data_IF_481796509332
#
_entry.id   IF_481796509332
#
_cell.length_a   1.000
_cell.length_b   1.000
_cell.length_c   1.000
_cell.angle_alpha   90.00
_cell.angle_beta   90.00
_cell.angle_gamma   90.00
#
_symmetry.space_group_name_H-M   'P 1'
#
loop_
_entity.id
_entity.type
_entity.pdbx_description
1 polymer ?
#
# COMPACT_ATOMS: atom_id res chain seq x y z
N UNK A 1 -2.61 -45.60 -32.52
CA UNK A 1 -1.73 -45.65 -31.49
C UNK A 1 -2.15 -44.70 -30.67
N UNK A 2 -3.20 -45.76 -29.71
CA UNK A 2 -3.89 -44.72 -28.09
C UNK A 2 -3.25 -44.76 -27.35
N UNK A 3 -2.34 -44.01 -26.60
CA UNK A 3 -2.03 -44.10 -25.53
C UNK A 3 -2.90 -43.80 -24.35
N UNK A 4 -3.36 -44.62 -23.75
CA UNK A 4 -4.62 -45.25 -22.19
C UNK A 4 -3.52 -44.38 -21.21
N UNK A 5 -3.57 -43.03 -20.66
CA UNK A 5 -2.81 -42.72 -19.60
C UNK A 5 -3.65 -43.06 -18.17
N UNK A 6 -2.67 -43.95 -17.56
CA UNK A 6 -2.89 -44.33 -15.93
C UNK A 6 -4.19 -43.52 -15.16
N UNK A 7 -5.32 -44.04 -15.00
CA UNK A 7 -6.21 -43.73 -14.03
C UNK A 7 -5.32 -43.58 -12.53
N UNK A 8 -4.84 -42.06 -12.20
CA UNK A 8 -4.73 -41.81 -10.70
C UNK A 8 -5.90 -42.06 -9.55
N UNK A 9 -5.33 -43.38 -8.89
CA UNK A 9 -6.17 -43.52 -8.07
C UNK A 9 -6.56 -42.36 -6.69
N UNK A 10 -7.60 -41.88 -6.69
CA UNK A 10 -8.03 -40.59 -5.87
C UNK A 10 -7.44 -41.67 -4.12
N UNK A 11 -7.18 -40.83 -3.13
CA UNK A 11 -7.37 -41.82 -1.82
C UNK A 11 -8.95 -41.25 -1.61
N UNK A 12 -9.24 -42.28 -0.76
CA UNK A 12 -10.63 -42.19 -0.40
C UNK A 12 -9.94 -42.73 1.14
N UNK A 13 -11.16 -42.44 2.33
CA UNK A 13 -11.04 -42.30 3.78
C UNK A 13 -11.43 -44.10 4.20
N UNK A 14 -10.98 -44.50 4.66
CA UNK A 14 -11.16 -45.67 5.49
C UNK A 14 -13.12 -46.04 5.79
N UNK A 15 -14.03 -45.19 5.45
CA UNK A 15 -15.42 -44.54 5.25
C UNK A 15 -15.65 -44.89 3.46
N UNK A 16 -14.98 -45.33 3.02
CA UNK A 16 -15.41 -45.01 1.19
C UNK A 16 -15.03 -43.70 0.97
N UNK A 17 -15.36 -42.72 1.48
CA UNK A 17 -15.88 -41.18 0.99
C UNK A 17 -14.75 -40.61 0.62
N UNK A 18 -15.04 -39.55 -1.00
CA UNK A 18 -14.04 -39.05 -1.45
C UNK A 18 -13.35 -37.96 -0.73
N UNK A 19 -12.16 -38.02 0.10
CA UNK A 19 -11.61 -36.94 0.91
C UNK A 19 -10.81 -35.99 0.01
N UNK A 20 -11.00 -34.66 -0.74
CA UNK A 20 -10.37 -33.69 -1.33
C UNK A 20 -9.09 -33.34 -0.19
N UNK A 21 -8.01 -34.09 -0.96
CA UNK A 21 -6.88 -33.49 -0.52
C UNK A 21 -7.20 -31.78 -0.66
N UNK A 22 -7.33 -31.35 1.09
CA UNK A 22 -7.27 -29.94 0.87
C UNK A 22 -5.23 -29.43 0.71
N UNK A 23 -4.61 -28.61 -0.17
CA UNK A 23 -3.16 -29.51 -0.84
C UNK A 23 -2.87 -28.42 0.65
N UNK A 24 -1.48 -29.19 1.25
CA UNK A 24 -1.30 -28.09 2.65
C UNK A 24 -0.79 -27.00 2.27
N UNK A 25 0.17 -26.81 1.24
CA UNK A 25 0.30 -25.60 0.65
C UNK A 25 -0.13 -24.37 0.66
N UNK A 26 -1.80 -24.33 0.53
CA UNK A 26 -2.79 -23.41 1.28
C UNK A 26 -2.65 -22.68 2.46
N UNK A 27 -2.67 -23.46 3.55
CA UNK A 27 -2.44 -23.69 5.17
C UNK A 27 -0.91 -22.83 5.04
N UNK A 28 0.01 -23.24 4.70
CA UNK A 28 1.34 -22.83 5.05
C UNK A 28 1.40 -21.29 3.79
N UNK A 29 0.88 -21.32 2.92
CA UNK A 29 0.29 -19.69 2.40
C UNK A 29 -0.08 -18.74 3.33
N UNK A 30 -1.35 -18.96 3.45
CA UNK A 30 -2.15 -18.44 4.68
C UNK A 30 -1.36 -17.95 5.82
N UNK A 31 -0.28 -18.94 6.66
CA UNK A 31 -0.03 -18.38 7.57
C UNK A 31 1.33 -17.38 7.28
N UNK A 32 1.77 -17.24 5.94
CA UNK A 32 2.97 -16.69 5.74
C UNK A 32 2.59 -15.61 5.31
N UNK A 33 2.02 -15.10 4.67
CA UNK A 33 0.66 -13.55 4.13
C UNK A 33 0.35 -13.55 5.19
N UNK A 34 -0.17 -13.56 6.91
CA UNK A 34 -0.78 -13.44 7.43
C UNK A 34 0.83 -12.41 8.77
N UNK A 35 1.83 -12.82 8.50
CA UNK A 35 2.85 -12.11 8.98
C UNK A 35 3.55 -11.39 8.16
N UNK A 36 3.36 -11.49 6.86
CA UNK A 36 3.87 -10.63 6.00
C UNK A 36 3.49 -9.23 6.04
N UNK A 37 1.97 -9.82 6.14
CA UNK A 37 1.05 -8.19 6.45
C UNK A 37 1.10 -7.50 7.41
N UNK A 38 1.40 -7.94 8.81
CA UNK A 38 1.63 -7.33 10.00
C UNK A 38 3.14 -6.74 10.04
N UNK A 39 3.46 -7.28 9.14
CA UNK A 39 5.09 -6.56 8.91
C UNK A 39 5.12 -5.25 8.22
N UNK A 40 4.41 -5.24 6.91
CA UNK A 40 4.33 -4.57 6.28
C UNK A 40 3.26 -2.96 6.89
N UNK A 41 2.55 -3.48 7.80
CA UNK A 41 1.87 -2.31 8.52
C UNK A 41 2.52 -1.87 9.41
N UNK A 42 3.64 -2.56 10.36
CA UNK A 42 4.55 -1.89 11.39
C UNK A 42 5.38 -0.93 10.69
N UNK A 43 5.79 -1.64 9.78
CA UNK A 43 7.03 -0.54 8.90
C UNK A 43 6.12 0.79 8.63
N UNK A 44 4.69 0.83 8.04
CA UNK A 44 4.33 1.89 7.62
C UNK A 44 3.90 2.90 9.02
N UNK A 45 3.27 2.00 9.84
CA UNK A 45 3.02 3.05 10.88
C UNK A 45 4.48 3.63 11.71
N UNK A 46 5.21 3.22 11.48
CA UNK A 46 6.51 4.17 12.56
C UNK A 46 7.25 4.92 11.77
N UNK A 47 7.11 4.69 10.24
CA UNK A 47 7.26 6.08 8.77
C UNK A 47 6.43 7.31 9.22
N UNK A 48 5.52 6.58 9.44
CA UNK A 48 4.10 8.17 9.70
C UNK A 48 3.98 8.74 10.75
N UNK A 49 4.38 8.24 11.69
CA UNK A 49 4.45 8.43 12.88
C UNK A 49 6.14 9.40 12.91
N UNK A 50 7.39 8.77 12.62
CA UNK A 50 8.71 9.44 12.34
C UNK A 50 8.12 11.17 11.21
N UNK A 51 7.57 11.02 10.42
CA UNK A 51 6.94 12.35 9.28
C UNK A 51 6.05 12.99 10.35
N UNK A 52 5.35 12.32 11.01
CA UNK A 52 4.26 13.42 12.05
C UNK A 52 5.15 13.93 13.25
N UNK A 53 6.18 13.62 13.84
CA UNK A 53 7.16 13.97 14.65
C UNK A 53 7.75 15.02 14.20
N UNK A 54 8.37 15.07 13.11
CA UNK A 54 9.17 15.81 12.36
C UNK A 54 8.45 17.20 12.10
N UNK A 55 7.11 17.45 11.30
CA UNK A 55 6.08 18.45 11.11
C UNK A 55 5.80 18.89 12.63
N UNK A 56 5.65 18.50 13.66
CA UNK A 56 5.20 19.09 14.99
C UNK A 56 6.74 19.72 15.60
N UNK A 57 7.74 19.19 15.67
CA UNK A 57 9.49 19.53 15.54
C UNK A 57 9.33 20.65 15.01
N UNK A 58 9.10 20.59 13.41
CA UNK A 58 9.69 21.93 12.70
C UNK A 58 8.27 22.67 13.24
N UNK A 59 7.12 22.51 13.41
CA UNK A 59 6.27 23.58 13.89
C UNK A 59 6.90 24.38 15.06
N UNK A 60 6.71 23.23 16.35
CA UNK A 60 7.42 24.38 17.60
C UNK A 60 8.82 24.80 17.42
N UNK A 61 9.73 24.24 16.59
CA UNK A 61 10.90 25.26 16.23
C UNK A 61 10.69 26.58 15.96
N UNK A 62 10.19 26.40 14.55
CA UNK A 62 9.43 27.83 13.80
C UNK A 62 8.75 28.89 15.02
N UNK A 63 7.93 28.24 15.48
CA UNK A 63 6.99 29.76 16.28
C UNK A 63 8.10 29.41 17.63
N UNK A 64 8.77 28.66 18.44
CA UNK A 64 9.98 28.96 19.48
C UNK A 64 10.66 30.32 18.41
N UNK A 65 11.01 29.86 17.48
CA UNK A 65 12.49 31.04 16.75
C UNK A 65 11.40 32.66 16.82
N UNK A 66 9.90 32.08 16.45
CA UNK A 66 9.28 33.78 16.47
C UNK A 66 9.38 34.67 17.46
N UNK A 67 9.04 33.67 18.54
CA UNK A 67 9.15 34.32 19.83
C UNK A 67 10.01 34.77 20.66
N UNK A 68 11.34 33.79 20.28
CA UNK A 68 12.44 34.41 20.45
C UNK A 68 13.76 36.05 19.96
N UNK A 69 12.92 35.86 18.26
CA UNK A 69 12.81 37.40 17.53
C UNK A 69 12.36 38.23 18.20
N UNK A 70 10.86 37.95 18.25
CA UNK A 70 10.08 39.38 18.42
C UNK A 70 10.50 40.33 19.13
N UNK A 71 11.46 40.72 20.18
CA UNK A 71 12.01 41.99 20.51
C UNK A 71 12.98 42.50 19.60
N UNK A 72 13.32 42.11 18.98
CA UNK A 72 14.55 42.49 18.17
C UNK A 72 13.64 43.02 17.11
N UNK A 73 12.60 43.32 16.77
CA UNK A 73 11.88 43.15 15.33
C UNK A 73 10.75 44.62 15.11
N UNK A 74 10.81 45.39 16.56
CA UNK A 74 10.32 46.40 17.15
C UNK A 74 9.87 47.65 16.33
N UNK A 75 10.05 47.19 15.32
CA UNK A 75 9.22 48.47 14.15
C UNK A 75 9.00 47.93 12.38
N UNK A 76 9.31 46.62 12.30
CA UNK A 76 8.66 46.04 10.83
C UNK A 76 8.04 44.50 11.72
N UNK A 77 7.93 44.23 13.06
CA UNK A 77 8.15 42.77 13.40
C UNK A 77 7.08 42.16 13.35
N UNK A 78 5.90 42.49 13.32
CA UNK A 78 4.17 41.53 13.24
C UNK A 78 4.21 40.87 12.23
N UNK A 79 4.37 41.71 11.33
CA UNK A 79 4.27 41.37 9.88
C UNK A 79 5.04 40.34 9.10
N UNK A 80 6.96 40.50 9.39
CA UNK A 80 7.52 39.34 9.20
C UNK A 80 7.18 38.44 9.79
N UNK A 81 7.00 38.38 11.37
CA UNK A 81 7.02 37.09 11.98
C UNK A 81 5.83 36.66 11.19
N UNK A 82 4.69 36.99 11.05
CA UNK A 82 3.31 36.37 10.51
C UNK A 82 3.50 35.61 9.29
N UNK A 83 4.55 36.64 8.18
CA UNK A 83 4.78 36.19 6.96
C UNK A 83 5.67 34.64 6.98
N UNK A 84 6.39 34.47 7.96
CA UNK A 84 7.51 34.04 7.94
C UNK A 84 7.16 32.16 9.13
N UNK A 85 6.02 32.54 9.73
CA UNK A 85 5.09 32.22 10.15
C UNK A 85 4.02 31.25 9.04
N UNK A 86 3.34 31.61 8.32
CA UNK A 86 2.67 31.33 7.20
C UNK A 86 3.45 30.44 6.31
N UNK A 87 4.82 31.05 5.46
CA UNK A 87 5.42 30.28 4.47
C UNK A 87 5.98 29.04 5.38
N UNK A 88 6.53 28.91 7.05
CA UNK A 88 6.83 27.39 7.36
C UNK A 88 5.63 26.66 6.97
N UNK A 89 4.30 27.12 7.89
CA UNK A 89 3.13 25.98 7.49
C UNK A 89 2.92 26.14 5.93
N UNK A 90 2.87 26.79 5.25
CA UNK A 90 2.47 26.66 3.93
C UNK A 90 3.72 25.35 3.30
N UNK A 91 4.76 25.29 3.82
CA UNK A 91 6.13 24.74 3.40
C UNK A 91 5.23 23.61 3.91
N UNK A 92 5.28 23.15 5.29
CA UNK A 92 5.38 22.23 5.79
C UNK A 92 3.81 21.21 4.98
N UNK A 93 2.74 21.87 4.81
CA UNK A 93 1.57 21.80 4.75
C UNK A 93 1.84 20.68 2.47
N UNK A 94 2.56 21.53 1.77
CA UNK A 94 2.92 21.45 0.67
C UNK A 94 3.83 19.73 0.81
N UNK A 95 4.78 19.82 1.84
CA UNK A 95 5.48 18.48 2.03
C UNK A 95 4.71 17.61 2.41
N UNK A 96 4.12 17.20 3.48
CA UNK A 96 3.12 16.64 4.14
C UNK A 96 1.96 16.29 2.84
N UNK A 97 1.45 17.02 1.88
CA UNK A 97 0.84 16.74 0.73
C UNK A 97 1.37 16.09 -0.37
N UNK A 98 2.77 16.20 -0.90
CA UNK A 98 3.39 15.82 -1.48
C UNK A 98 3.97 14.36 -1.02
N UNK A 99 4.19 13.84 0.49
CA UNK A 99 4.89 12.79 0.82
C UNK A 99 3.03 11.90 0.97
N UNK A 100 2.10 12.24 1.03
CA UNK A 100 1.17 11.29 1.08
C UNK A 100 1.01 10.97 0.08
N UNK A 101 0.89 11.33 -1.33
CA UNK A 101 1.08 11.33 -2.74
C UNK A 101 1.91 10.05 -2.89
N UNK A 102 3.08 10.16 -2.29
CA UNK A 102 4.15 9.20 -2.85
C UNK A 102 3.51 8.31 -2.14
N UNK A 103 3.89 8.17 -0.81
CA UNK A 103 3.18 6.74 0.21
C UNK A 103 2.26 6.15 -0.97
N UNK A 104 0.74 6.77 -1.12
CA UNK A 104 -0.34 6.73 -1.62
C UNK A 104 -0.23 6.00 -3.16
N UNK A 105 1.20 6.41 -3.63
CA UNK A 105 1.56 5.13 -5.32
C UNK A 105 2.22 4.01 -4.75
N UNK A 106 3.46 4.16 -3.73
CA UNK A 106 3.71 3.05 -3.30
C UNK A 106 2.98 1.51 -2.66
N UNK A 107 1.99 2.21 -1.74
CA UNK A 107 1.19 1.23 -1.53
C UNK A 107 0.50 0.93 -2.45
N UNK A 108 -0.15 1.37 -3.49
CA UNK A 108 -0.99 1.14 -4.46
C UNK A 108 -0.11 0.17 -5.61
N UNK A 109 0.94 0.27 -5.47
CA UNK A 109 1.89 -0.50 -6.56
C UNK A 109 2.28 -2.00 -5.44
N UNK A 110 2.51 -1.65 -4.16
CA UNK A 110 2.50 -2.80 -3.45
C UNK A 110 1.41 -3.82 -3.42
N UNK A 111 0.28 -3.35 -3.66
CA UNK A 111 -1.25 -4.21 -3.16
C UNK A 111 -0.86 -4.68 -4.92
N UNK A 112 -1.06 -4.14 -6.54
CA UNK A 112 -1.15 -4.52 -7.15
C UNK A 112 -0.09 -5.61 -7.92
N UNK A 113 1.04 -5.50 -6.95
CA UNK A 113 1.78 -6.42 -7.33
C UNK A 113 1.73 -7.80 -6.91
N UNK A 114 0.84 -7.57 -5.65
CA UNK A 114 0.27 -8.65 -5.27
C UNK A 114 -1.19 -9.45 -5.46
N UNK A 115 -1.38 -8.70 -6.89
CA UNK A 115 -3.14 -8.57 -7.69
C UNK A 115 -4.08 -8.32 -6.56
N UNK A 116 -4.00 -7.57 -5.56
CA UNK A 116 -4.73 -7.04 -5.13
C UNK A 116 -5.30 -5.95 -4.99
N UNK A 117 -6.47 -5.59 -4.77
CA UNK A 117 -7.10 -3.88 -5.13
C UNK A 117 -6.70 -3.38 -4.01
N UNK A 118 -5.89 -1.96 -4.19
CA UNK A 118 -5.50 -0.97 -3.10
C UNK A 118 -6.58 -0.23 -2.44
N UNK A 119 -7.54 -0.65 -3.24
CA UNK A 119 -8.94 0.36 -2.40
C UNK A 119 -9.60 -0.52 -1.22
N UNK A 120 -10.35 -1.58 -1.75
CA UNK A 120 -10.66 -2.91 -0.27
C UNK A 120 -10.27 -3.98 0.02
N UNK A 121 -8.45 -4.12 -0.59
CA UNK A 121 -8.01 -5.43 -0.49
C UNK A 121 -8.71 -6.74 -1.26
N UNK A 122 -9.56 -6.85 -2.11
CA UNK A 122 -9.92 -7.61 -2.41
C UNK A 122 -9.16 -8.56 -3.77
N UNK A 123 -9.00 -9.80 -3.91
CA UNK A 123 -8.00 -10.46 -4.87
C UNK A 123 -8.79 -10.38 -6.54
N UNK A 124 -7.61 -9.72 -7.21
CA UNK A 124 -7.59 -9.31 -8.61
C UNK A 124 -7.14 -10.95 -9.63
N UNK A 125 -6.59 -11.67 -9.00
CA UNK A 125 -5.94 -12.99 -9.42
C UNK A 125 -7.00 -13.78 -10.87
N UNK A 126 -8.15 -13.80 -10.65
CA UNK A 126 -9.18 -14.34 -11.46
C UNK A 126 -10.19 -13.65 -11.93
N UNK A 127 -9.70 -12.17 -12.01
CA UNK A 127 -10.60 -11.29 -12.80
C UNK A 127 -10.30 -10.74 -14.45
N UNK A 128 -11.30 -10.73 -15.53
CA UNK A 128 -11.14 -10.50 -16.81
C UNK A 128 -10.37 -9.24 -17.06
N UNK A 129 -9.66 -8.97 -17.47
CA UNK A 129 -8.71 -7.74 -18.25
C UNK A 129 -10.51 -6.83 -18.96
N UNK A 130 -10.79 -6.01 -18.62
CA UNK A 130 -11.17 -5.19 -20.55
C UNK A 130 -10.43 -4.79 -21.41
N UNK A 131 -11.37 -4.26 -21.86
CA UNK A 131 -10.98 -4.02 -23.60
C UNK A 131 -9.91 -3.31 -23.23
N UNK A 132 -9.80 -2.52 -22.60
CA UNK A 132 -8.85 -1.34 -22.28
C UNK A 132 -7.69 -1.94 -21.26
N UNK A 133 -7.64 -2.95 -20.54
CA UNK A 133 -6.16 -4.01 -19.94
C UNK A 133 -6.38 -3.26 -18.32
N UNK A 134 -7.58 -2.53 -17.93
CA UNK A 134 -7.97 -1.93 -16.57
C UNK A 134 -8.56 -3.83 -15.97
N UNK A 135 -8.44 -3.99 -14.89
CA UNK A 135 -9.49 -4.64 -14.08
C UNK A 135 -10.53 -4.17 -13.02
N UNK A 136 -11.53 -4.10 -13.19
CA UNK A 136 -12.38 -3.78 -12.24
C UNK A 136 -12.75 -4.50 -11.21
N UNK A 137 -12.50 -3.88 -10.00
CA UNK A 137 -12.79 -4.53 -8.63
C UNK A 137 -14.50 -4.60 -8.57
N UNK A 138 -15.03 -5.92 -8.02
CA UNK A 138 -16.68 -6.44 -8.42
C UNK A 138 -16.89 -5.43 -6.81
N UNK A 139 -15.97 -5.71 -5.83
CA UNK A 139 -16.39 -4.94 -4.79
C UNK A 139 -16.85 -3.69 -4.14
N UNK A 140 -15.52 -2.55 -5.25
CA UNK A 140 -15.51 -1.34 -4.87
C UNK A 140 -15.82 -0.74 -6.06
N UNK A 141 -15.73 -1.43 -7.05
CA UNK A 141 -16.03 -0.63 -8.49
C UNK A 141 -15.15 0.07 -9.12
N UNK A 142 -13.80 0.11 -8.34
CA UNK A 142 -12.77 0.72 -9.00
C UNK A 142 -11.44 -0.06 -10.15
N UNK A 143 -11.46 0.15 -11.00
CA UNK A 143 -10.44 -0.07 -12.37
C UNK A 143 -9.23 0.36 -11.53
N UNK A 144 -8.39 -0.89 -12.15
CA UNK A 144 -6.57 -1.04 -11.76
C UNK A 144 -6.44 -1.79 -13.46
N UNK A 145 -4.85 -1.00 -14.12
CA UNK A 145 -4.16 -1.45 -14.75
C UNK A 145 -3.36 -2.73 -13.97
N UNK A 146 -3.43 -3.70 -14.01
CA UNK A 146 -2.52 -4.72 -13.54
C UNK A 146 -0.93 -5.18 -14.63
N UNK A 147 -0.14 -4.52 -13.82
CA UNK A 147 1.25 -5.16 -14.64
C UNK A 147 1.01 -6.62 -15.36
N UNK A 148 1.19 -6.46 -16.65
CA UNK A 148 1.35 -7.30 -17.67
C UNK A 148 2.61 -8.24 -17.42
N UNK A 149 2.42 -9.28 -16.77
CA UNK A 149 3.66 -10.90 -16.27
C UNK A 149 3.66 -10.41 -17.67
N UNK A 150 5.24 -10.12 -18.16
CA UNK A 150 5.90 -10.09 -19.45
C UNK A 150 5.56 -11.64 -20.06
N UNK A 151 4.76 -11.39 -20.84
CA UNK A 151 4.49 -12.42 -21.84
C UNK A 151 6.16 -12.85 -22.54
N UNK A 152 6.27 -14.22 -22.00
CA UNK A 152 7.74 -14.92 -22.35
C UNK A 152 7.39 -14.32 -23.56
N UNK A 153 8.50 -13.72 -24.41
CA UNK A 153 8.87 -13.19 -25.84
C UNK A 153 9.26 -14.44 -26.85
N UNK A 154 8.80 -15.58 -26.07
CA UNK A 154 9.75 -16.69 -26.70
C UNK A 154 8.43 -17.70 -26.96
N UNK A 155 7.79 -17.55 -28.04
CA UNK A 155 7.44 -19.17 -28.46
C UNK A 155 6.65 -18.37 -30.36
#
# INVERSE_FOLDING_TARGET
MSRLLPSVLRPRDHRGVRVRLVERSSARREGMLGMERRQIVSDTAERAVADTWLVILGGIMGVGLILVAAPAVQQWGMFGAAMLGLYAALCGFILFAVNRRLLAREVMTLYLSHRRCPACAYALDHLHQESDGCVICPECGAAWCLPQEPQERFR
#
